data_IF_836847943797
#
_entry.id   IF_836847943797
#
_cell.length_a   1.000
_cell.length_b   1.000
_cell.length_c   1.000
_cell.angle_alpha   90.00
_cell.angle_beta   90.00
_cell.angle_gamma   90.00
#
_symmetry.space_group_name_H-M   'P 1'
#
loop_
_entity.id
_entity.type
_entity.pdbx_description
1 polymer ?
#
# COMPACT_ATOMS: atom_id res chain seq x y z
N UNK A 1 -21.97 -14.91 33.31
CA UNK A 1 -20.90 -15.33 32.52
C UNK A 1 -21.55 -15.37 31.75
N UNK A 2 -21.55 -14.28 30.40
CA UNK A 2 -22.16 -14.16 29.56
C UNK A 2 -21.44 -13.44 28.25
N UNK A 3 -20.49 -13.91 27.85
CA UNK A 3 -19.76 -13.54 27.01
C UNK A 3 -20.37 -13.96 25.34
N UNK A 4 -21.48 -13.54 25.54
CA UNK A 4 -22.29 -14.41 24.50
C UNK A 4 -23.00 -13.29 23.70
N UNK A 5 -22.58 -11.92 23.38
CA UNK A 5 -23.00 -10.68 22.50
C UNK A 5 -21.66 -10.52 21.90
N UNK A 6 -21.10 -12.14 20.87
CA UNK A 6 -20.55 -12.01 19.82
C UNK A 6 -21.62 -11.70 18.57
N UNK A 7 -21.43 -9.97 18.49
CA UNK A 7 -21.21 -9.56 17.15
C UNK A 7 -21.62 -10.39 15.97
N UNK A 8 -23.66 -10.43 15.61
CA UNK A 8 -24.14 -10.63 14.48
C UNK A 8 -23.74 -8.99 13.56
N UNK A 9 -22.37 -9.19 13.35
CA UNK A 9 -22.67 -8.00 12.54
C UNK A 9 -22.75 -8.79 10.96
N UNK A 10 -23.71 -8.54 10.05
CA UNK A 10 -23.35 -9.00 8.62
C UNK A 10 -22.47 -9.04 8.18
N UNK A 11 -22.37 -10.48 7.02
CA UNK A 11 -20.65 -10.26 6.63
C UNK A 11 -20.86 -9.68 5.31
N UNK A 12 -20.43 -8.23 5.38
CA UNK A 12 -19.92 -7.24 4.42
C UNK A 12 -18.67 -7.05 3.74
N UNK A 13 -18.80 -6.99 2.76
CA UNK A 13 -17.29 -6.92 1.51
C UNK A 13 -17.04 -5.40 1.57
N UNK A 14 -16.22 -5.36 2.51
CA UNK A 14 -15.57 -3.38 2.41
C UNK A 14 -14.93 -3.52 1.11
N UNK A 15 -14.86 -2.60 -0.04
CA UNK A 15 -13.94 -2.65 -0.86
C UNK A 15 -13.11 -1.26 -0.36
N UNK A 16 -11.73 -1.37 -0.93
CA UNK A 16 -11.06 -0.16 -0.70
C UNK A 16 -11.17 0.81 -2.19
N UNK A 17 -11.12 1.59 -2.08
CA UNK A 17 -11.44 2.82 -2.96
C UNK A 17 -10.23 3.45 -3.30
N UNK A 18 -9.03 3.52 -2.73
CA UNK A 18 -8.23 4.19 -2.79
C UNK A 18 -7.35 3.15 -4.04
N UNK A 19 -6.95 5.10 -5.11
CA UNK A 19 -6.47 3.94 -6.21
C UNK A 19 -5.33 3.61 -6.27
N UNK A 20 -4.39 3.89 -4.74
CA UNK A 20 -3.05 3.43 -4.87
C UNK A 20 -2.85 1.45 -4.21
N UNK A 21 -4.10 1.18 -3.93
CA UNK A 21 -4.53 0.01 -3.32
C UNK A 21 -4.62 -1.12 -4.44
N UNK A 22 -3.91 -2.31 -4.21
CA UNK A 22 -3.90 -3.25 -5.48
C UNK A 22 -5.08 -3.70 -5.27
N UNK A 23 -5.80 -4.16 -4.65
CA UNK A 23 -7.19 -4.22 -3.96
C UNK A 23 -8.43 -3.68 -4.12
N UNK A 24 -7.94 -2.44 -4.73
CA UNK A 24 -9.23 -1.35 -5.13
C UNK A 24 -9.52 -2.00 -6.72
N UNK A 25 -10.82 -1.44 -7.31
CA UNK A 25 -10.94 -1.56 -8.20
C UNK A 25 -10.60 -0.14 -9.31
N UNK A 26 -9.99 0.94 -8.60
CA UNK A 26 -9.59 2.58 -9.18
C UNK A 26 -8.39 2.01 -9.64
N UNK A 27 -7.72 1.04 -8.89
CA UNK A 27 -6.15 0.75 -9.46
C UNK A 27 -5.63 0.71 -11.12
N UNK A 28 -4.37 1.44 -10.84
CA UNK A 28 -4.30 1.71 -12.31
C UNK A 28 -3.69 0.41 -12.67
N UNK A 29 -4.10 0.47 -14.11
CA UNK A 29 -4.03 -0.85 -14.99
C UNK A 29 -2.71 -0.74 -15.49
N UNK A 30 -1.79 0.32 -15.39
CA UNK A 30 -0.13 -0.37 -15.71
C UNK A 30 0.40 -0.61 -14.27
N UNK A 31 -0.13 -0.90 -13.50
CA UNK A 31 0.47 -1.47 -11.73
C UNK A 31 0.01 -3.12 -12.07
N UNK A 32 0.78 -3.58 -12.90
CA UNK A 32 0.89 -4.67 -13.05
C UNK A 32 2.16 -5.54 -13.12
N UNK A 33 2.50 -6.69 -12.80
CA UNK A 33 3.76 -7.21 -12.66
C UNK A 33 4.48 -7.69 -14.00
N UNK A 34 5.90 -7.10 -14.12
CA UNK A 34 6.86 -7.43 -13.09
C UNK A 34 7.07 -6.07 -12.51
N UNK A 35 6.74 -5.31 -12.88
CA UNK A 35 6.92 -3.52 -12.41
C UNK A 35 6.56 -3.18 -11.53
N UNK A 36 4.85 -3.30 -11.10
CA UNK A 36 4.35 -3.26 -9.83
C UNK A 36 4.69 -4.01 -9.09
N UNK A 37 5.35 -5.00 -8.72
CA UNK A 37 6.20 -6.27 -7.63
C UNK A 37 7.36 -5.73 -7.13
N UNK A 38 7.97 -4.39 -7.77
CA UNK A 38 9.10 -4.02 -7.82
C UNK A 38 8.91 -2.43 -7.11
N UNK A 39 7.91 -2.07 -7.97
CA UNK A 39 7.59 -0.62 -7.26
C UNK A 39 6.36 -0.25 -6.37
N UNK A 40 5.65 -1.68 -6.30
CA UNK A 40 4.46 -0.48 -5.29
C UNK A 40 4.60 -1.45 -3.53
N UNK A 41 4.44 -0.24 -3.07
CA UNK A 41 4.31 0.30 -1.23
C UNK A 41 4.06 -1.19 -0.73
N UNK A 42 3.21 -1.75 -1.13
CA UNK A 42 1.93 -2.79 -0.62
C UNK A 42 2.50 -4.02 -0.95
N UNK A 43 3.51 -4.16 -1.95
CA UNK A 43 4.50 -5.34 -1.98
C UNK A 43 5.87 -5.64 -1.50
N UNK A 44 6.12 -4.21 -1.53
CA UNK A 44 7.15 -3.82 -0.53
C UNK A 44 7.29 -4.72 0.48
N UNK A 45 8.34 -5.37 1.38
CA UNK A 45 8.35 -5.35 2.84
C UNK A 45 9.85 -4.72 3.20
N UNK A 46 10.05 -4.94 4.78
CA UNK A 46 11.11 -4.40 5.01
C UNK A 46 11.98 -4.91 4.40
N UNK A 47 13.69 -4.78 4.36
CA UNK A 47 13.53 -3.12 4.47
C UNK A 47 13.23 -2.54 3.33
N UNK A 48 13.01 -2.88 1.95
CA UNK A 48 12.66 -2.31 0.85
C UNK A 48 11.99 -1.12 1.20
N UNK A 49 10.78 -0.94 2.21
CA UNK A 49 10.39 0.19 2.54
C UNK A 49 10.82 1.13 3.41
N UNK A 50 12.22 0.33 4.18
CA UNK A 50 12.70 1.49 4.86
C UNK A 50 13.66 2.65 3.81
N UNK A 51 13.44 3.80 4.18
CA UNK A 51 14.86 4.84 3.48
C UNK A 51 15.31 5.04 4.72
N UNK A 52 17.16 4.23 4.67
CA UNK A 52 18.10 4.42 5.59
C UNK A 52 17.97 6.15 5.93
N UNK A 53 17.82 7.10 4.23
CA UNK A 53 18.14 8.66 4.86
C UNK A 53 16.44 9.25 4.89
N UNK A 54 15.65 8.71 5.73
CA UNK A 54 14.88 9.32 5.74
C UNK A 54 14.38 10.84 5.81
N UNK A 55 15.43 11.53 6.26
CA UNK A 55 15.69 12.60 6.59
C UNK A 55 15.90 13.37 5.43
N UNK A 56 16.47 12.56 4.35
CA UNK A 56 17.38 12.60 3.28
C UNK A 56 16.80 12.73 1.86
N UNK A 57 16.63 13.84 0.56
CA UNK A 57 16.21 13.95 -0.76
C UNK A 57 16.64 12.73 -1.27
N UNK A 58 15.48 11.67 -1.87
CA UNK A 58 15.70 10.89 -2.68
C UNK A 58 16.24 11.05 -3.85
N UNK A 59 17.21 10.43 -4.91
CA UNK A 59 18.18 10.77 -5.52
C UNK A 59 17.68 11.92 -6.82
N UNK A 60 16.64 11.00 -6.73
CA UNK A 60 15.73 12.05 -8.10
C UNK A 60 15.50 13.35 -7.59
N UNK A 61 15.00 13.84 -6.42
CA UNK A 61 14.74 15.49 -5.97
C UNK A 61 15.98 15.72 -5.76
N UNK A 62 17.25 15.03 -5.40
CA UNK A 62 18.48 15.75 -4.86
C UNK A 62 18.60 16.63 -6.74
N UNK A 63 19.14 15.83 -7.46
CA UNK A 63 19.36 16.03 -8.89
C UNK A 63 18.40 17.18 -9.34
N UNK A 64 16.73 17.44 -9.02
CA UNK A 64 16.05 18.59 -9.04
C UNK A 64 16.37 19.82 -8.56
N UNK A 65 17.04 19.66 -7.50
CA UNK A 65 17.30 20.64 -6.97
C UNK A 65 18.39 21.49 -6.80
N UNK A 66 19.50 21.25 -8.41
CA UNK A 66 20.78 21.90 -8.95
C UNK A 66 20.32 22.82 -9.73
#
# INVERSE_FOLDING_TARGET
MDAKLLMNLPEEIIRCEQSNCKFSLFHSASCKPPACLRTCWQYLRYPEQYSPNINGHCPSCSQAIQ
#
